data_IF_649641040844
#
_entry.id   IF_649641040844
#
_cell.length_a   1.000
_cell.length_b   1.000
_cell.length_c   1.000
_cell.angle_alpha   90.00
_cell.angle_beta   90.00
_cell.angle_gamma   90.00
#
_symmetry.space_group_name_H-M   'P 1'
#
loop_
_entity.id
_entity.type
_entity.pdbx_description
1 polymer ?
#
# COMPACT_ATOMS: atom_id res chain seq x y z
N UNK A 1 23.63 -32.86 -25.39
CA UNK A 1 24.35 -31.41 -24.90
C UNK A 1 23.38 -30.26 -26.13
N UNK A 2 22.33 -29.95 -25.68
CA UNK A 2 21.72 -28.80 -26.68
C UNK A 2 22.16 -27.31 -26.14
N UNK A 3 22.78 -26.89 -26.67
CA UNK A 3 22.95 -25.10 -26.72
C UNK A 3 21.77 -24.42 -27.56
N UNK A 4 20.58 -24.06 -26.72
CA UNK A 4 20.43 -22.90 -27.14
C UNK A 4 20.69 -21.57 -27.19
N UNK A 5 21.01 -21.07 -27.77
CA UNK A 5 21.11 -19.62 -27.64
C UNK A 5 20.02 -18.27 -27.80
N UNK A 6 19.59 -18.02 -26.25
CA UNK A 6 18.87 -16.65 -26.77
C UNK A 6 19.42 -15.42 -27.73
N UNK A 7 18.96 -15.49 -28.55
CA UNK A 7 19.40 -13.44 -28.97
C UNK A 7 18.90 -12.45 -28.29
N UNK A 8 19.20 -12.19 -27.55
CA UNK A 8 18.54 -10.75 -26.96
C UNK A 8 18.20 -9.59 -27.92
N UNK A 9 17.28 -9.09 -28.66
CA UNK A 9 17.43 -7.99 -29.29
C UNK A 9 17.16 -6.22 -28.43
N UNK A 10 17.86 -5.36 -28.90
CA UNK A 10 18.19 -4.30 -27.95
C UNK A 10 17.10 -3.95 -27.29
N UNK A 11 16.65 -3.35 -26.63
CA UNK A 11 15.53 -2.28 -25.88
C UNK A 11 15.60 -1.28 -26.26
N UNK A 12 14.89 -0.32 -27.21
CA UNK A 12 14.78 0.70 -27.83
C UNK A 12 15.42 1.72 -26.59
N UNK A 13 15.76 3.01 -27.02
CA UNK A 13 15.92 4.33 -26.15
C UNK A 13 14.36 4.72 -25.98
N UNK A 14 14.11 5.11 -24.56
CA UNK A 14 12.86 5.22 -24.04
C UNK A 14 12.64 7.24 -24.50
N UNK A 15 12.13 7.67 -25.35
CA UNK A 15 12.19 9.22 -25.77
C UNK A 15 12.15 9.77 -24.62
N UNK A 16 12.32 10.75 -24.16
CA UNK A 16 12.46 11.68 -23.12
C UNK A 16 10.98 12.67 -23.39
N UNK A 17 10.11 11.85 -22.39
CA UNK A 17 8.65 12.90 -22.34
C UNK A 17 8.75 14.67 -21.53
N UNK A 18 8.68 15.57 -22.53
CA UNK A 18 9.00 17.15 -21.78
C UNK A 18 7.91 17.24 -20.97
N UNK A 19 8.16 17.53 -19.92
CA UNK A 19 7.25 17.65 -18.61
C UNK A 19 6.37 19.33 -18.58
N UNK A 20 5.86 19.17 -19.47
CA UNK A 20 4.90 20.32 -19.48
C UNK A 20 3.40 20.19 -18.75
N UNK A 21 3.53 20.88 -17.49
CA UNK A 21 2.44 21.63 -17.08
C UNK A 21 1.39 22.14 -17.46
N UNK A 22 0.84 21.34 -17.95
CA UNK A 22 -1.22 21.69 -19.00
C UNK A 22 -1.91 21.87 -17.27
N UNK A 23 -2.19 23.21 -17.31
CA UNK A 23 -3.61 23.67 -16.21
C UNK A 23 -4.52 23.36 -17.28
N UNK A 24 -5.42 22.42 -16.81
CA UNK A 24 -6.64 22.42 -17.04
C UNK A 24 -7.66 22.81 -16.14
N UNK A 25 -8.80 23.52 -17.47
CA UNK A 25 -10.27 24.44 -16.83
C UNK A 25 -10.40 24.12 -15.86
N UNK A 26 -11.05 24.88 -14.90
CA UNK A 26 -12.42 25.07 -14.08
C UNK A 26 -13.73 25.06 -14.69
N UNK A 27 -14.40 23.65 -14.96
CA UNK A 27 -15.66 23.85 -14.94
C UNK A 27 -16.55 24.37 -13.64
N UNK A 28 -17.10 25.49 -13.57
CA UNK A 28 -18.13 25.71 -12.82
C UNK A 28 -19.18 25.07 -12.28
N UNK A 29 -19.43 25.18 -11.11
CA UNK A 29 -20.58 24.98 -10.24
C UNK A 29 -21.02 25.97 -10.05
N UNK A 30 -22.21 26.90 -10.18
CA UNK A 30 -22.62 27.86 -9.25
C UNK A 30 -23.49 27.09 -7.96
N UNK A 31 -23.43 27.93 -7.00
CA UNK A 31 -24.28 27.61 -5.89
C UNK A 31 -23.79 26.75 -4.64
N UNK A 32 -23.34 27.60 -3.68
CA UNK A 32 -23.68 27.65 -2.14
C UNK A 32 -22.20 28.47 -2.04
N UNK A 33 -21.92 29.35 -1.31
CA UNK A 33 -20.94 30.52 -0.42
C UNK A 33 -20.37 29.53 0.98
N UNK A 34 -19.29 28.84 0.50
CA UNK A 34 -18.64 28.03 1.69
C UNK A 34 -17.59 28.77 1.08
N UNK A 35 -17.41 29.35 3.11
CA UNK A 35 -16.18 29.99 3.10
C UNK A 35 -14.60 29.49 2.24
N UNK A 36 -13.95 29.91 1.64
CA UNK A 36 -12.71 29.60 0.99
C UNK A 36 -11.82 28.11 2.07
N UNK A 37 -12.20 27.32 1.78
CA UNK A 37 -11.92 26.25 2.71
C UNK A 37 -9.88 26.95 3.08
N UNK A 38 -9.62 27.73 4.37
CA UNK A 38 -8.45 28.11 4.75
C UNK A 38 -8.04 26.72 4.64
N UNK A 39 -6.73 26.87 4.16
CA UNK A 39 -6.00 25.69 3.69
C UNK A 39 -5.54 24.77 4.87
N UNK A 40 -6.58 23.81 4.76
CA UNK A 40 -6.48 23.26 6.29
C UNK A 40 -5.35 22.54 6.11
N UNK A 41 -4.75 22.23 7.75
CA UNK A 41 -3.32 21.24 7.38
C UNK A 41 -3.25 20.35 7.59
N UNK A 42 -2.44 19.42 6.87
CA UNK A 42 -2.61 18.34 6.09
C UNK A 42 -2.28 17.41 7.14
N UNK A 43 -1.65 17.84 8.61
CA UNK A 43 -1.29 16.86 9.94
C UNK A 43 -2.20 17.07 10.76
N UNK A 44 -2.50 16.42 11.08
CA UNK A 44 -2.97 15.80 12.60
C UNK A 44 -2.83 16.37 13.64
N UNK A 45 -2.87 16.83 14.58
CA UNK A 45 -2.70 17.20 16.04
C UNK A 45 -2.44 15.92 16.89
N UNK A 46 -3.66 14.67 16.43
CA UNK A 46 -3.87 13.58 17.27
C UNK A 46 -5.20 13.91 18.13
N UNK A 47 -5.66 14.86 18.75
CA UNK A 47 -6.44 15.50 19.52
C UNK A 47 -8.04 15.29 19.12
N UNK A 48 -8.25 15.40 17.95
CA UNK A 48 -9.65 14.77 17.54
C UNK A 48 -9.70 13.78 16.47
N UNK A 49 -8.65 12.86 16.22
CA UNK A 49 -8.21 11.70 15.13
C UNK A 49 -9.34 10.25 15.85
N UNK A 50 -9.86 9.78 14.64
CA UNK A 50 -10.60 9.03 14.70
C UNK A 50 -10.01 7.52 14.35
N UNK A 51 -10.42 6.20 13.84
CA UNK A 51 -9.71 4.98 13.73
C UNK A 51 -9.33 5.63 11.79
N UNK A 52 -10.15 6.11 11.42
CA UNK A 52 -10.02 6.53 9.61
C UNK A 52 -9.36 7.91 9.62
N UNK A 53 -8.88 8.66 10.30
CA UNK A 53 -8.48 9.80 10.02
C UNK A 53 -7.23 9.40 8.64
N UNK A 54 -7.66 10.45 7.57
CA UNK A 54 -6.31 10.43 6.60
C UNK A 54 -5.90 11.72 6.52
N UNK A 55 -5.75 12.40 7.08
CA UNK A 55 -4.59 13.51 7.52
C UNK A 55 -3.00 12.99 8.04
N UNK A 56 -2.24 13.39 7.87
CA UNK A 56 -0.93 12.62 8.21
C UNK A 56 -0.68 12.61 9.62
N UNK A 57 0.08 11.34 9.50
CA UNK A 57 0.87 11.92 10.79
C UNK A 57 2.24 11.06 11.00
N UNK A 58 2.78 11.61 11.73
CA UNK A 58 3.98 11.55 11.30
C UNK A 58 4.90 10.77 13.11
N UNK A 59 5.82 9.85 13.25
CA UNK A 59 6.49 9.35 14.38
C UNK A 59 7.28 10.51 14.23
N UNK A 60 8.01 10.46 15.37
CA UNK A 60 9.46 11.04 15.97
C UNK A 60 10.48 11.44 14.83
N UNK A 61 10.69 10.07 13.99
CA UNK A 61 11.65 9.99 12.61
C UNK A 61 10.94 10.81 11.52
N UNK A 62 9.65 10.65 11.29
CA UNK A 62 9.35 11.27 10.03
C UNK A 62 8.96 12.57 10.00
N UNK A 63 9.16 13.56 11.64
CA UNK A 63 9.17 14.51 11.66
C UNK A 63 10.36 15.50 11.36
N UNK A 64 11.33 14.95 12.12
CA UNK A 64 12.54 15.05 12.17
C UNK A 64 13.38 15.40 10.47
N UNK A 65 12.68 13.91 9.70
CA UNK A 65 13.19 13.64 8.49
C UNK A 65 12.30 15.30 7.50
N UNK A 66 11.08 15.38 8.04
CA UNK A 66 10.50 16.90 7.28
C UNK A 66 11.16 18.13 7.28
N UNK A 67 11.68 18.24 8.69
CA UNK A 67 12.68 19.37 8.80
C UNK A 67 14.03 19.66 7.72
N UNK A 68 14.55 18.47 6.72
CA UNK A 68 15.40 18.50 5.93
C UNK A 68 14.91 18.27 4.74
N UNK A 69 15.43 19.54 4.46
CA UNK A 69 14.80 19.87 2.80
C UNK A 69 15.20 18.60 1.69
N UNK A 70 14.61 18.02 0.93
CA UNK A 70 14.25 16.52 -0.24
C UNK A 70 14.71 17.59 -1.76
N UNK A 71 15.75 17.12 -2.15
CA UNK A 71 16.21 18.01 -3.53
C UNK A 71 15.52 16.94 -4.53
N UNK A 72 15.01 15.82 -4.52
CA UNK A 72 14.56 15.25 -5.53
C UNK A 72 12.88 15.39 -5.34
N UNK A 73 12.48 15.23 -7.12
CA UNK A 73 10.99 15.23 -7.09
C UNK A 73 9.89 14.62 -6.40
N UNK A 74 8.70 15.53 -5.90
CA UNK A 74 7.53 14.54 -5.46
C UNK A 74 7.74 13.31 -6.18
N UNK A 75 7.23 12.38 -5.81
CA UNK A 75 6.44 10.66 -6.34
C UNK A 75 5.36 10.40 -5.43
N UNK A 76 4.79 9.39 -6.12
CA UNK A 76 3.74 9.31 -5.26
C UNK A 76 3.82 7.34 -5.58
N UNK A 77 3.55 7.29 -4.19
CA UNK A 77 3.93 5.35 -3.89
C UNK A 77 2.55 5.15 -3.37
N UNK A 78 1.77 4.27 -3.99
CA UNK A 78 0.35 3.40 -3.50
C UNK A 78 0.94 1.91 -2.92
N UNK A 79 0.92 1.92 -1.43
CA UNK A 79 0.42 0.64 -0.86
C UNK A 79 -0.67 -0.03 -0.88
N UNK A 80 -1.37 -0.84 -2.29
CA UNK A 80 -2.41 -0.86 -2.26
C UNK A 80 -2.53 -2.73 -1.46
N UNK A 81 -4.21 -3.00 -1.46
CA UNK A 81 -4.38 -5.04 -0.78
C UNK A 81 -5.40 -4.57 -0.46
N UNK A 82 -6.29 -5.94 -0.34
CA UNK A 82 -7.27 -5.95 0.10
C UNK A 82 -7.40 -6.25 1.81
N UNK A 83 -7.81 -6.11 2.44
CA UNK A 83 -8.09 -6.08 3.15
C UNK A 83 -7.14 -7.90 4.26
N UNK A 84 -6.67 -8.10 5.32
CA UNK A 84 -5.74 -8.63 5.65
C UNK A 84 -5.08 -9.56 4.85
N UNK A 85 -4.53 -9.37 3.97
CA UNK A 85 -3.29 -9.46 2.93
C UNK A 85 -2.13 -9.12 3.08
N UNK A 86 -1.83 -8.02 3.97
CA UNK A 86 -0.33 -8.25 4.69
C UNK A 86 -0.11 -6.17 3.77
N UNK A 87 -1.17 -5.81 3.51
CA UNK A 87 -1.37 -4.54 3.62
C UNK A 87 -0.70 -3.64 4.44
N UNK A 88 -0.86 -3.66 5.86
CA UNK A 88 -0.37 -3.29 6.96
C UNK A 88 0.93 -2.70 6.95
N UNK A 89 1.28 -4.29 6.74
CA UNK A 89 2.87 -4.66 6.78
C UNK A 89 4.09 -3.83 5.51
N UNK A 90 3.58 -4.14 4.68
CA UNK A 90 3.83 -3.37 3.29
C UNK A 90 3.75 -1.59 3.52
N UNK A 91 2.87 -1.15 3.58
CA UNK A 91 2.61 0.33 3.97
C UNK A 91 3.90 0.78 5.52
N UNK A 92 3.93 -0.11 6.37
CA UNK A 92 4.98 0.09 7.13
C UNK A 92 6.42 -0.22 6.78
N UNK A 93 6.61 -1.18 6.01
CA UNK A 93 7.98 -1.41 5.29
C UNK A 93 8.30 -0.95 4.38
N UNK A 94 7.37 0.25 3.27
CA UNK A 94 8.01 0.95 2.40
C UNK A 94 8.78 2.02 3.66
N UNK A 95 7.57 2.62 4.55
CA UNK A 95 7.73 3.83 5.38
C UNK A 95 9.27 4.03 6.06
N UNK A 96 9.15 2.52 6.86
CA UNK A 96 10.47 2.60 7.21
C UNK A 96 11.98 2.01 6.55
N UNK A 97 11.82 1.30 4.83
CA UNK A 97 12.58 1.62 3.84
C UNK A 97 13.03 3.45 3.61
N UNK A 98 12.06 4.13 3.72
CA UNK A 98 12.21 5.58 3.18
C UNK A 98 13.18 6.46 4.71
N UNK A 99 12.75 6.01 5.74
CA UNK A 99 12.79 6.46 6.98
C UNK A 99 14.74 5.80 7.44
N UNK A 100 14.92 4.90 6.78
CA UNK A 100 16.35 4.17 6.79
C UNK A 100 17.21 4.52 6.07
N UNK A 101 16.33 5.43 4.66
CA UNK A 101 17.25 5.77 4.02
C UNK A 101 17.49 7.78 4.41
N UNK A 102 17.08 8.02 5.36
CA UNK A 102 16.71 9.52 5.48
C UNK A 102 16.05 10.19 4.60
N UNK A 103 15.14 9.49 3.66
CA UNK A 103 14.78 10.18 2.45
C UNK A 103 13.43 10.57 2.97
N UNK A 104 12.69 11.92 2.92
CA UNK A 104 11.41 12.49 3.45
C UNK A 104 10.77 11.81 2.83
N UNK A 105 9.49 11.41 3.46
CA UNK A 105 8.00 10.67 2.85
C UNK A 105 7.11 10.65 3.79
N UNK A 106 6.04 11.61 3.58
CA UNK A 106 4.61 11.69 3.68
C UNK A 106 4.08 10.78 3.52
N UNK A 107 3.00 10.09 4.71
CA UNK A 107 2.41 8.87 4.84
C UNK A 107 0.96 8.70 4.83
N UNK A 108 -0.03 8.48 4.46
CA UNK A 108 -1.17 8.71 4.37
C UNK A 108 -1.87 7.15 4.29
N UNK A 109 -3.27 7.36 4.87
CA UNK A 109 -3.79 6.17 5.13
C UNK A 109 -5.22 6.83 4.36
N UNK A 110 -5.63 6.70 2.99
CA UNK A 110 -6.89 7.06 2.09
C UNK A 110 -7.34 6.33 1.75
N UNK A 111 -9.12 6.29 2.23
CA UNK A 111 -9.86 5.59 2.04
C UNK A 111 -10.19 5.40 0.37
N UNK A 112 -10.70 6.20 0.16
CA UNK A 112 -11.03 6.37 -1.51
C UNK A 112 -9.95 7.91 -1.97
N UNK A 113 -9.41 7.25 -2.77
CA UNK A 113 -8.13 8.43 -3.35
C UNK A 113 -9.24 9.54 -4.89
N UNK A 114 -8.92 10.59 -4.33
CA UNK A 114 -9.33 12.12 -5.72
C UNK A 114 -8.21 12.96 -5.89
N UNK A 115 -8.32 13.18 -7.41
CA UNK A 115 -7.03 14.26 -7.94
C UNK A 115 -6.98 15.20 -6.37
N UNK A 116 -7.94 15.67 -5.82
CA UNK A 116 -7.67 17.15 -5.20
C UNK A 116 -7.09 16.82 -4.25
N UNK A 117 -7.30 15.54 -3.23
CA UNK A 117 -6.33 15.16 -2.33
C UNK A 117 -4.91 14.58 -2.42
N UNK A 118 -4.73 14.25 -3.57
CA UNK A 118 -3.36 13.87 -4.40
C UNK A 118 -2.59 14.87 -4.58
N UNK A 119 -3.20 15.83 -5.18
CA UNK A 119 -2.63 17.15 -5.15
C UNK A 119 -2.02 17.97 -4.69
N UNK A 120 -2.98 18.11 -3.65
CA UNK A 120 -2.70 18.91 -1.87
C UNK A 120 -1.50 18.27 -1.63
N UNK A 121 -1.04 16.50 -1.44
CA UNK A 121 -0.32 16.26 -1.04
C UNK A 121 1.15 16.51 -1.71
N UNK A 122 1.18 16.15 -3.20
CA UNK A 122 2.77 16.25 -3.64
C UNK A 122 3.00 17.94 -3.99
N UNK A 123 2.38 18.78 -3.36
CA UNK A 123 2.81 19.93 -3.37
C UNK A 123 4.34 20.40 -2.39
N UNK A 124 4.48 19.59 -1.51
CA UNK A 124 5.29 19.35 -0.81
C UNK A 124 7.08 19.28 -0.62
N UNK A 125 7.26 19.03 -1.91
CA UNK A 125 8.16 18.46 -3.06
C UNK A 125 8.79 17.21 -2.24
N UNK A 126 8.25 16.02 -1.87
CA UNK A 126 8.39 15.08 -0.84
C UNK A 126 7.64 13.96 -1.37
N UNK A 127 8.64 12.68 -1.24
CA UNK A 127 7.42 11.08 -1.34
C UNK A 127 6.09 11.07 -1.00
N UNK A 128 4.66 10.94 -1.39
CA UNK A 128 3.68 10.64 -0.78
C UNK A 128 3.80 9.25 -1.17
N UNK A 129 3.32 8.69 0.58
CA UNK A 129 2.86 7.12 0.22
C UNK A 129 1.45 7.32 0.83
N UNK A 130 0.92 6.56 -0.13
CA UNK A 130 -0.42 6.07 0.70
C UNK A 130 -0.65 4.91 0.51
N UNK A 131 -1.63 4.08 1.68
CA UNK A 131 -2.16 3.18 1.71
C UNK A 131 -3.57 3.21 1.37
N UNK A 132 -4.04 2.05 0.60
CA UNK A 132 -5.82 2.16 0.37
C UNK A 132 -6.12 0.58 0.16
N UNK A 133 -7.46 0.19 0.24
CA UNK A 133 -8.08 -0.84 -0.05
C UNK A 133 -9.00 -0.66 -1.55
N UNK A 134 -8.95 0.51 -1.69
CA UNK A 134 -10.30 0.78 -2.53
C UNK A 134 -9.83 1.03 -3.59
N UNK A 135 -10.55 0.00 -5.04
CA UNK A 135 -10.21 1.07 -6.22
C UNK A 135 -11.54 1.18 -6.69
N UNK A 136 -11.19 2.55 -7.63
CA UNK A 136 -12.07 3.63 -8.59
C UNK A 136 -11.70 3.30 -9.47
N UNK A 137 -12.98 3.07 -10.65
CA UNK A 137 -12.61 2.71 -12.03
C UNK A 137 -12.19 4.48 -12.96
N UNK A 138 -12.26 5.62 -11.70
CA UNK A 138 -11.89 6.82 -12.32
C UNK A 138 -10.24 6.74 -12.39
N UNK A 139 -9.64 6.11 -12.04
CA UNK A 139 -8.02 6.01 -11.30
C UNK A 139 -7.34 5.63 -13.16
N UNK A 140 -8.10 5.04 -13.39
CA UNK A 140 -7.08 4.90 -14.60
C UNK A 140 -7.35 6.18 -15.63
N UNK A 141 -8.29 7.11 -15.81
CA UNK A 141 -8.10 8.22 -15.87
C UNK A 141 -7.22 9.29 -16.41
N UNK A 142 -7.55 9.69 -14.26
CA UNK A 142 -6.60 10.59 -14.06
C UNK A 142 -5.53 10.54 -12.86
N UNK A 143 -5.38 9.00 -12.43
CA UNK A 143 -4.07 8.78 -11.12
C UNK A 143 -3.33 8.24 -11.90
N UNK A 144 -3.46 7.22 -13.19
CA UNK A 144 -2.05 6.87 -13.89
C UNK A 144 -1.68 7.22 -14.87
N UNK A 145 -2.62 8.39 -15.38
CA UNK A 145 -2.15 9.34 -16.41
C UNK A 145 -1.54 10.34 -16.15
N UNK A 146 -2.07 10.37 -15.12
CA UNK A 146 -1.22 12.25 -14.90
C UNK A 146 0.01 12.29 -13.63
N UNK A 147 -0.30 11.32 -13.09
CA UNK A 147 1.14 10.83 -11.18
C UNK A 147 1.54 10.07 -11.81
N UNK A 148 1.31 9.04 -13.12
CA UNK A 148 1.81 7.74 -12.99
C UNK A 148 3.31 7.01 -11.49
N UNK A 149 2.46 6.70 -10.75
CA UNK A 149 2.25 6.06 -9.16
C UNK A 149 3.33 4.92 -9.32
N UNK A 150 4.36 4.96 -8.52
CA UNK A 150 4.65 3.38 -8.37
C UNK A 150 3.83 2.77 -7.45
N UNK A 151 2.77 1.73 -7.57
CA UNK A 151 2.32 0.51 -7.26
C UNK A 151 2.69 -0.82 -6.96
N UNK A 152 2.19 -0.86 -5.52
CA UNK A 152 2.79 -2.23 -4.71
C UNK A 152 1.76 -2.74 -4.55
N UNK A 153 1.28 -3.93 -5.02
CA UNK A 153 0.01 -4.37 -3.85
C UNK A 153 0.68 -5.86 -3.24
N UNK A 154 -0.17 -6.36 -2.58
CA UNK A 154 -0.36 -7.66 -1.51
C UNK A 154 -1.77 -8.64 -1.89
N UNK A 155 -0.89 -9.44 -1.90
CA UNK A 155 -1.98 -10.62 -1.87
C UNK A 155 -1.84 -11.34 -0.52
N UNK A 156 -3.00 -12.35 -0.46
CA UNK A 156 -2.32 -13.47 0.59
C UNK A 156 -3.70 -14.68 -0.05
N UNK A 157 -2.96 -16.03 0.34
CA UNK A 157 -4.02 -17.49 0.27
C UNK A 157 -5.56 -16.78 0.96
N UNK A 158 -6.54 -16.99 0.35
CA UNK A 158 -8.24 -16.93 0.63
C UNK A 158 -8.50 -17.63 2.02
N UNK A 159 -7.97 -18.60 1.81
CA UNK A 159 -8.14 -19.75 2.95
C UNK A 159 -7.69 -18.77 4.45
N UNK A 160 -6.48 -18.38 4.43
CA UNK A 160 -5.80 -17.78 5.10
C UNK A 160 -6.39 -16.32 5.41
N UNK A 161 -7.23 -15.39 4.71
CA UNK A 161 -7.76 -14.42 4.51
C UNK A 161 -9.11 -14.72 5.14
N UNK A 162 -10.19 -16.00 5.02
CA UNK A 162 -10.88 -16.13 5.97
C UNK A 162 -10.66 -16.40 7.27
N UNK A 163 -9.71 -17.09 7.60
CA UNK A 163 -8.88 -17.76 8.97
C UNK A 163 -8.81 -15.88 10.01
N UNK A 164 -8.42 -15.29 9.10
CA UNK A 164 -8.03 -13.63 9.58
C UNK A 164 -9.45 -13.35 9.75
N UNK A 165 -10.12 -12.84 8.81
CA UNK A 165 -11.94 -12.30 9.31
C UNK A 165 -12.26 -13.22 9.92
N UNK A 166 -12.27 -14.37 10.53
CA UNK A 166 -13.08 -15.32 11.65
C UNK A 166 -12.37 -14.74 12.66
N UNK A 167 -11.25 -14.92 12.48
CA UNK A 167 -10.64 -14.16 13.85
C UNK A 167 -10.81 -13.20 14.85
N UNK A 168 -11.11 -12.08 13.39
CA UNK A 168 -11.43 -10.52 14.22
C UNK A 168 -12.89 -10.29 13.73
N UNK A 169 -13.92 -11.21 13.69
CA UNK A 169 -14.88 -11.44 14.12
C UNK A 169 -15.61 -10.33 12.97
N UNK A 170 -14.66 -10.14 11.48
CA UNK A 170 -15.66 -9.14 10.79
C UNK A 170 -16.53 -9.95 9.66
N UNK A 171 -15.95 -10.84 9.38
CA UNK A 171 -17.12 -12.01 8.65
C UNK A 171 -16.95 -13.50 8.56
N UNK A 172 -17.42 -14.35 7.96
CA UNK A 172 -17.62 -15.85 7.84
C UNK A 172 -17.42 -16.25 6.38
N UNK A 173 -17.09 -15.08 5.62
CA UNK A 173 -17.23 -15.18 4.25
C UNK A 173 -16.11 -14.35 3.49
N UNK A 174 -15.81 -14.73 2.39
CA UNK A 174 -14.76 -13.42 1.77
C UNK A 174 -16.02 -12.77 1.13
N UNK A 175 -15.68 -11.42 0.67
CA UNK A 175 -16.57 -10.58 -0.39
C UNK A 175 -16.15 -10.59 -1.67
N UNK A 176 -17.18 -10.55 -2.37
CA UNK A 176 -16.61 -11.04 -3.55
C UNK A 176 -15.68 -9.72 -4.28
N UNK A 177 -15.86 -8.28 -3.72
CA UNK A 177 -15.27 -7.34 -4.04
C UNK A 177 -13.58 -7.58 -3.82
N UNK A 178 -13.22 -8.40 -2.60
CA UNK A 178 -11.91 -8.38 -2.48
C UNK A 178 -10.96 -9.28 -3.49
N UNK A 179 -11.50 -10.05 -3.98
CA UNK A 179 -10.99 -10.27 -5.52
C UNK A 179 -10.65 -9.40 -6.49
N UNK A 180 -11.74 -9.12 -6.92
CA UNK A 180 -12.18 -8.38 -7.47
C UNK A 180 -10.90 -6.77 -7.46
N UNK A 181 -11.14 -5.77 -6.21
CA UNK A 181 -10.22 -5.00 -5.92
C UNK A 181 -9.15 -5.45 -5.94
N UNK A 182 -8.42 -6.37 -5.75
CA UNK A 182 -6.96 -6.68 -6.09
C UNK A 182 -6.59 -6.99 -7.62
N UNK A 183 -7.61 -7.90 -8.56
CA UNK A 183 -7.31 -7.76 -9.30
C UNK A 183 -7.20 -6.40 -10.10
N UNK A 184 -8.36 -5.42 -10.13
CA UNK A 184 -7.96 -4.20 -10.46
C UNK A 184 -6.55 -3.44 -10.29
N UNK A 185 -6.18 -3.69 -8.86
CA UNK A 185 -5.14 -2.89 -8.39
C UNK A 185 -4.10 -3.50 -9.07
N UNK A 186 -4.20 -4.75 -9.55
CA UNK A 186 -2.97 -5.93 -9.69
C UNK A 186 -2.45 -5.13 -11.61
N UNK A 187 -3.63 -5.09 -12.15
CA UNK A 187 -3.23 -4.40 -13.65
C UNK A 187 -2.45 -3.11 -13.39
N UNK A 188 -2.05 -2.62 -12.48
CA UNK A 188 -1.64 -1.26 -12.65
C UNK A 188 0.37 -1.62 -11.48
N UNK A 189 -0.08 -2.60 -11.04
CA UNK A 189 0.96 -3.20 -10.19
C UNK A 189 2.44 -2.88 -10.28
N UNK A 190 3.44 -2.03 -9.98
CA UNK A 190 4.97 -2.09 -10.37
C UNK A 190 5.36 -3.60 -9.54
N UNK A 191 4.62 -3.95 -8.37
CA UNK A 191 5.15 -5.18 -7.72
C UNK A 191 3.53 -5.71 -7.30
N UNK A 192 3.50 -7.02 -7.08
CA UNK A 192 3.36 -7.50 -6.18
C UNK A 192 3.62 -8.77 -5.29
N UNK A 193 3.03 -8.62 -4.20
CA UNK A 193 4.04 -9.50 -2.85
C UNK A 193 3.21 -10.26 -2.52
N UNK A 194 3.21 -11.68 -2.18
CA UNK A 194 2.26 -12.82 -1.65
C UNK A 194 2.44 -12.64 0.03
N UNK A 195 1.62 -12.79 0.83
CA UNK A 195 1.63 -12.37 1.93
C UNK A 195 2.93 -13.46 2.65
N UNK A 196 2.40 -15.03 2.30
CA UNK A 196 3.87 -16.29 2.32
C UNK A 196 5.16 -15.61 1.84
N UNK A 197 5.80 -14.77 1.32
CA UNK A 197 6.56 -14.36 1.14
C UNK A 197 7.07 -12.82 2.16
N UNK A 198 6.03 -12.57 2.89
CA UNK A 198 6.59 -11.89 3.57
C UNK A 198 6.96 -12.57 4.83
N UNK A 199 6.02 -13.51 5.02
CA UNK A 199 6.38 -14.38 5.91
C UNK A 199 8.16 -15.18 6.05
N UNK A 200 8.04 -15.51 4.59
CA UNK A 200 9.14 -16.76 4.57
C UNK A 200 10.90 -15.76 4.23
N UNK A 201 10.38 -14.40 3.91
CA UNK A 201 11.63 -14.11 3.09
C UNK A 201 11.72 -12.30 3.36
N UNK A 202 10.87 -11.94 4.80
CA UNK A 202 11.11 -10.23 4.81
C UNK A 202 12.07 -9.59 3.54
N UNK A 203 12.96 -10.03 4.59
CA UNK A 203 14.53 -8.83 4.06
C UNK A 203 14.62 -8.67 2.47
N UNK A 204 14.43 -9.90 1.93
CA UNK A 204 14.62 -10.13 0.41
C UNK A 204 13.48 -9.11 -0.13
N UNK A 205 11.74 -9.26 0.34
CA UNK A 205 10.84 -8.74 0.23
C UNK A 205 11.53 -6.75 0.37
N UNK A 206 12.41 -6.52 1.65
CA UNK A 206 12.39 -5.15 1.20
C UNK A 206 13.65 -4.61 0.61
N UNK A 207 14.50 -5.56 0.29
CA UNK A 207 15.91 -5.24 -0.66
C UNK A 207 15.22 -4.94 -2.21
N UNK A 208 14.12 -6.06 -2.61
CA UNK A 208 13.41 -5.55 -3.64
C UNK A 208 12.44 -4.34 -4.04
N UNK A 209 11.97 -4.06 -2.67
CA UNK A 209 11.15 -2.79 -2.62
C UNK A 209 11.79 -1.63 -2.78
N UNK A 210 12.86 -1.46 -1.93
CA UNK A 210 14.14 -0.95 -1.86
C UNK A 210 14.47 -0.53 -3.57
N UNK A 211 15.17 -1.34 -4.12
CA UNK A 211 15.58 -1.57 -5.67
C UNK A 211 14.40 -0.62 -6.34
N UNK A 212 13.24 -1.26 -6.53
CA UNK A 212 11.57 -0.63 -7.02
C UNK A 212 11.77 1.03 -6.53
N UNK A 213 12.09 1.28 -5.20
CA UNK A 213 11.76 2.85 -5.26
C UNK A 213 13.25 3.60 -5.08
N UNK A 214 14.18 2.82 -6.02
CA UNK A 214 15.65 3.79 -5.98
C UNK A 214 16.10 4.14 -4.72
N UNK A 215 15.76 3.15 -3.48
CA UNK A 215 16.82 3.51 -2.27
C UNK A 215 17.69 2.87 -2.08
N UNK A 216 18.47 2.84 -1.39
CA UNK A 216 19.55 1.79 -0.89
C UNK A 216 18.94 0.91 -0.04
N UNK A 217 19.16 -0.35 -1.03
CA UNK A 217 19.15 -1.67 -0.82
C UNK A 217 19.83 -2.03 0.34
N UNK A 218 20.87 -1.56 1.16
CA UNK A 218 21.91 -2.08 2.09
C UNK A 218 20.97 -2.05 3.39
N UNK A 219 19.96 -0.84 2.94
CA UNK A 219 19.10 -0.64 4.56
C UNK A 219 17.91 -1.08 4.56
N UNK A 220 17.97 -2.23 3.76
CA UNK A 220 16.71 -3.32 4.38
C UNK A 220 16.74 -4.04 5.45
N UNK A 221 17.72 -4.23 5.85
CA UNK A 221 18.03 -5.13 7.67
C UNK A 221 17.06 -4.38 8.59
N UNK A 222 17.92 -2.73 8.69
CA UNK A 222 17.68 -1.43 9.81
C UNK A 222 15.83 -1.22 9.73
N UNK A 223 15.21 -1.38 7.67
CA UNK A 223 13.92 -1.50 7.79
C UNK A 223 13.01 -2.56 8.43
N UNK A 224 13.75 -3.98 8.28
CA UNK A 224 13.13 -4.92 8.35
C UNK A 224 13.13 -5.03 9.93
N UNK A 225 14.15 -4.72 10.95
CA UNK A 225 14.41 -4.41 12.59
C UNK A 225 13.40 -3.87 12.59
N UNK A 226 13.03 -2.31 12.05
CA UNK A 226 12.13 -1.40 12.42
C UNK A 226 10.56 -2.30 12.18
N UNK A 227 10.23 -2.27 11.57
CA UNK A 227 9.10 -3.38 10.78
C UNK A 227 8.86 -4.41 12.28
N UNK A 228 9.39 -5.09 12.28
CA UNK A 228 9.15 -6.45 13.21
C UNK A 228 9.05 -6.01 14.64
N UNK A 229 9.55 -4.37 14.77
CA UNK A 229 9.69 -4.04 16.38
C UNK A 229 8.45 -3.33 16.95
N UNK A 230 7.57 -3.24 15.55
CA UNK A 230 5.87 -2.44 15.85
C UNK A 230 5.36 -3.67 16.65
N UNK A 231 4.97 -2.99 17.68
CA UNK A 231 3.40 -3.33 18.62
C UNK A 231 2.25 -3.15 17.60
N UNK A 232 1.53 -3.63 18.14
CA UNK A 232 -0.18 -3.81 17.76
C UNK A 232 -0.43 -2.93 19.22
N UNK A 233 -1.53 -2.00 18.11
CA UNK A 233 -1.58 -0.90 19.34
C UNK A 233 -2.19 -1.71 20.66
N UNK A 234 -2.35 -0.81 21.62
CA UNK A 234 -3.28 -1.41 23.09
C UNK A 234 -4.67 -1.54 23.04
N UNK A 235 -5.83 0.24 22.81
CA UNK A 235 -6.39 0.04 23.04
C UNK A 235 -7.24 0.91 21.06
N UNK A 236 -6.37 1.42 21.01
CA UNK A 236 -7.28 2.66 19.83
C UNK A 236 -6.24 2.31 18.30
N UNK A 237 -6.56 2.15 17.32
CA UNK A 237 -5.61 2.38 15.96
C UNK A 237 -4.25 2.79 16.01
N UNK A 238 -3.21 2.48 15.69
CA UNK A 238 -1.67 3.61 15.58
C UNK A 238 -2.13 4.24 14.70
N UNK A 239 -2.28 6.02 14.63
CA UNK A 239 -2.59 6.61 13.48
C UNK A 239 -1.65 6.72 12.44
N UNK A 240 -0.10 6.01 13.20
CA UNK A 240 0.99 6.35 12.01
C UNK A 240 1.14 4.98 11.14
N UNK A 241 1.69 3.68 11.66
CA UNK A 241 1.76 2.56 11.21
C UNK A 241 0.51 1.78 11.05
N UNK A 242 -0.90 2.17 11.90
CA UNK A 242 -2.39 2.00 11.00
C UNK A 242 -2.20 0.23 11.81
N UNK A 243 -1.78 0.09 12.92
CA UNK A 243 -1.52 -0.83 13.42
C UNK A 243 -2.74 -0.93 14.30
N UNK A 244 -3.45 -1.88 14.37
CA UNK A 244 -5.40 -2.06 15.05
C UNK A 244 -4.42 -3.25 16.17
N UNK A 245 -5.56 -2.91 17.35
CA UNK A 245 -5.04 -3.81 18.61
C UNK A 245 -5.22 -4.98 18.63
N UNK A 246 -5.92 -5.72 17.41
CA UNK A 246 -6.44 -7.41 17.39
C UNK A 246 -4.82 -7.55 16.07
N UNK A 247 -4.12 -6.46 15.40
CA UNK A 247 -2.98 -6.96 14.72
C UNK A 247 -2.15 -7.80 15.38
N UNK A 248 -2.07 -9.24 14.82
CA UNK A 248 -1.08 -9.81 15.64
C UNK A 248 0.13 -9.97 14.53
N UNK A 249 0.95 -10.46 15.17
CA UNK A 249 2.24 -10.46 14.27
C UNK A 249 2.23 -11.86 13.87
N UNK A 250 2.98 -12.50 12.46
CA UNK A 250 2.63 -13.91 11.87
C UNK A 250 3.27 -14.71 12.66
N UNK A 251 3.66 -14.97 13.80
CA UNK A 251 4.83 -15.24 14.86
C UNK A 251 3.90 -16.65 15.09
N UNK A 252 2.38 -16.21 15.45
CA UNK A 252 1.66 -17.13 16.07
C UNK A 252 1.13 -18.25 14.66
N UNK A 253 2.25 -19.08 14.02
CA UNK A 253 1.35 -20.67 13.22
C UNK A 253 0.44 -21.34 13.98
N UNK A 254 -0.28 -21.04 13.48
CA UNK A 254 -1.70 -22.29 14.24
C UNK A 254 -1.11 -23.52 13.76
N UNK A 255 -1.46 -24.99 14.66
CA UNK A 255 -1.28 -26.41 14.19
C UNK A 255 -1.89 -26.49 13.02
N UNK A 256 -1.30 -27.69 11.72
CA UNK A 256 -1.56 -27.66 11.09
C UNK A 256 -3.02 -28.26 10.34
N UNK A 257 -3.05 -28.77 12.23
CA UNK A 257 -4.94 -29.59 12.34
C UNK A 257 -5.89 -28.58 11.91
N UNK A 258 -5.54 -26.87 12.46
CA UNK A 258 -6.75 -25.81 13.16
C UNK A 258 -6.83 -25.18 11.23
N UNK A 259 -5.79 -25.81 10.80
CA UNK A 259 -5.81 -25.21 9.24
C UNK A 259 -6.58 -26.40 8.27
N UNK A 260 -6.53 -26.92 8.32
CA UNK A 260 -6.87 -28.54 7.81
C UNK A 260 -8.64 -28.56 8.08
N UNK A 261 -8.78 -28.52 8.96
CA UNK A 261 -10.12 -28.48 9.88
C UNK A 261 -11.16 -27.03 9.37
N UNK A 262 -10.56 -25.73 9.17
CA UNK A 262 -11.15 -24.80 8.49
C UNK A 262 -10.97 -24.85 6.80
N UNK A 263 -9.79 -25.45 6.30
CA UNK A 263 -10.00 -26.07 4.93
C UNK A 263 -10.78 -26.85 4.50
N UNK A 264 -11.48 -27.88 5.17
CA UNK A 264 -12.05 -28.67 5.02
C UNK A 264 -14.06 -27.86 5.13
N UNK A 265 -14.23 -26.94 5.27
CA UNK A 265 -15.20 -26.37 5.21
C UNK A 265 -15.20 -25.36 4.68
N UNK A 266 -13.85 -24.79 3.81
CA UNK A 266 -13.74 -24.29 2.54
C UNK A 266 -14.20 -24.68 1.60
N UNK A 267 -13.65 -26.10 0.94
CA UNK A 267 -14.06 -26.39 0.57
C UNK A 267 -15.35 -26.84 -0.73
N UNK A 268 -16.26 -26.70 0.67
CA UNK A 268 -18.15 -26.17 0.55
C UNK A 268 -18.01 -24.62 -0.18
N UNK A 269 -17.11 -23.77 -0.13
CA UNK A 269 -17.36 -22.50 -0.90
C UNK A 269 -16.56 -22.35 -2.17
N UNK A 270 -15.92 -23.28 -2.48
CA UNK A 270 -14.98 -23.45 -3.81
C UNK A 270 -15.79 -23.78 -4.88
N UNK A 271 -16.95 -24.94 -4.50
CA UNK A 271 -18.01 -25.22 -5.21
C UNK A 271 -18.77 -24.37 -6.20
N UNK A 272 -18.48 -23.29 -5.49
CA UNK A 272 -19.13 -21.71 -6.44
C UNK A 272 -18.32 -20.68 -6.95
N UNK A 273 -17.36 -21.34 -7.09
CA UNK A 273 -16.16 -20.81 -7.85
C UNK A 273 -15.42 -21.37 -8.94
N UNK A 274 -15.31 -22.13 -9.90
CA UNK A 274 -14.89 -22.99 -10.49
C UNK A 274 -13.55 -22.55 -10.99
N UNK A 275 -13.95 -21.13 -11.40
CA UNK A 275 -13.71 -20.23 -12.00
C UNK A 275 -12.37 -19.73 -11.77
N UNK A 276 -11.74 -19.74 -9.96
CA UNK A 276 -10.63 -19.22 -9.44
C UNK A 276 -10.11 -20.56 -9.09
N UNK A 277 -9.98 -21.67 -9.44
CA UNK A 277 -9.40 -22.68 -9.48
C UNK A 277 -8.75 -23.25 -10.60
N UNK A 278 -9.01 -22.92 -12.15
CA UNK A 278 -8.43 -23.10 -12.93
C UNK A 278 -7.01 -22.83 -13.26
N UNK A 279 -6.63 -21.87 -13.06
CA UNK A 279 -5.54 -20.91 -13.27
C UNK A 279 -4.31 -21.08 -12.32
N UNK A 280 -4.57 -22.16 -11.55
CA UNK A 280 -3.58 -22.24 -10.57
C UNK A 280 -2.63 -23.58 -10.67
#
# INVERSE_FOLDING_TARGET
>A
MFQVALVLEPVGTIAEVPLHMAAAAAARSDGVGSASPLEASLDCDGSRCHSECELRHLDEFERAARETPCAKPSRLVICAGPERSGSTWLYNAVRHLYSACESACDSYWIHCLDASKIERRLNEDRTVLVKTHEYNSDYDRWLFSQYNPIVVTTHRDLREVLVSYMRVGWARDIPREYVDQHMKWLKHASMDIGFEQILAEPEQVLRSLAGLLQLDESKAALAKHRVDALKPASDRVDQVTKMWPSHKSGGQRRSKQEFNDLVARFSEFYDHYPELLSDA
#
